data_IF_103488316917
#
_entry.id   IF_103488316917
#
_cell.length_a   1.000
_cell.length_b   1.000
_cell.length_c   1.000
_cell.angle_alpha   90.00
_cell.angle_beta   90.00
_cell.angle_gamma   90.00
#
_symmetry.space_group_name_H-M   'P 1'
#
loop_
_entity.id
_entity.type
_entity.pdbx_description
1 polymer ?
#
# COMPACT_ATOMS: atom_id res chain seq x y z
N UNK A 1 -49.49 62.36 -18.27
CA UNK A 1 -48.35 61.66 -18.38
C UNK A 1 -48.00 61.27 -17.23
N UNK A 2 -48.30 59.75 -17.59
CA UNK A 2 -47.28 58.83 -16.30
C UNK A 2 -46.48 57.94 -16.86
N UNK A 3 -45.35 57.54 -16.87
CA UNK A 3 -44.44 56.55 -17.34
C UNK A 3 -44.79 55.90 -16.25
N UNK A 4 -45.11 54.60 -16.37
CA UNK A 4 -44.82 53.23 -15.50
C UNK A 4 -43.53 52.98 -15.14
N UNK A 5 -43.15 53.06 -14.25
CA UNK A 5 -41.70 52.57 -13.30
C UNK A 5 -41.93 51.35 -13.64
N UNK A 6 -41.50 50.55 -14.31
CA UNK A 6 -41.42 48.77 -14.42
C UNK A 6 -40.24 48.22 -13.76
N UNK A 7 -40.41 47.58 -11.97
CA UNK A 7 -39.38 46.93 -11.29
C UNK A 7 -38.43 45.82 -12.16
N UNK A 8 -37.33 45.83 -12.15
CA UNK A 8 -36.51 45.56 -12.75
C UNK A 8 -36.14 43.95 -12.07
N UNK A 9 -37.61 43.51 -11.33
CA UNK A 9 -37.73 42.15 -10.76
C UNK A 9 -37.01 40.75 -11.79
N UNK A 10 -36.85 40.69 -12.71
CA UNK A 10 -36.77 39.83 -13.65
C UNK A 10 -34.98 39.63 -13.57
N UNK A 11 -34.50 40.55 -13.83
CA UNK A 11 -33.03 40.22 -13.44
C UNK A 11 -32.58 40.44 -12.37
N UNK A 12 -32.97 41.31 -11.15
CA UNK A 12 -32.53 40.37 -9.57
C UNK A 12 -33.11 38.82 -9.56
N UNK A 13 -33.95 38.69 -9.48
CA UNK A 13 -34.61 37.01 -9.55
C UNK A 13 -33.24 36.29 -10.66
N UNK A 14 -33.11 36.60 -11.91
CA UNK A 14 -31.93 35.90 -12.76
C UNK A 14 -30.86 35.95 -11.59
N UNK A 15 -30.13 37.06 -11.32
CA UNK A 15 -29.20 36.86 -10.71
C UNK A 15 -28.70 36.26 -9.11
N UNK A 16 -29.99 36.57 -8.12
CA UNK A 16 -30.20 35.74 -7.40
C UNK A 16 -30.46 33.90 -7.71
N UNK A 17 -30.80 33.60 -8.52
CA UNK A 17 -30.84 31.86 -9.10
C UNK A 17 -29.73 31.68 -9.62
N UNK A 18 -28.82 33.06 -10.07
CA UNK A 18 -27.44 32.31 -11.11
C UNK A 18 -26.36 32.72 -9.82
N UNK A 19 -26.33 33.02 -8.83
CA UNK A 19 -25.72 33.13 -7.59
C UNK A 19 -25.83 32.37 -6.25
N UNK A 20 -27.24 31.58 -6.02
CA UNK A 20 -27.47 30.59 -5.32
C UNK A 20 -27.52 28.65 -6.28
N UNK A 21 -27.13 29.29 -7.48
CA UNK A 21 -26.71 28.20 -8.04
C UNK A 21 -25.01 27.61 -8.03
N UNK A 22 -24.57 28.91 -8.37
CA UNK A 22 -23.11 28.81 -7.92
C UNK A 22 -22.77 28.17 -6.70
N UNK A 23 -23.19 28.94 -5.79
CA UNK A 23 -22.89 28.54 -4.52
C UNK A 23 -23.20 26.76 -4.00
N UNK A 24 -24.51 26.49 -4.44
CA UNK A 24 -24.59 25.29 -4.58
C UNK A 24 -23.37 24.33 -5.18
N UNK A 25 -22.94 24.55 -6.44
CA UNK A 25 -22.06 23.96 -6.85
C UNK A 25 -20.83 24.18 -6.33
N UNK A 26 -20.31 25.17 -5.72
CA UNK A 26 -19.25 25.38 -5.44
C UNK A 26 -18.98 24.44 -4.05
N UNK A 27 -20.20 24.30 -2.34
CA UNK A 27 -20.33 24.17 -1.92
C UNK A 27 -20.37 22.13 -2.43
N UNK A 28 -21.42 21.48 -2.96
CA UNK A 28 -21.28 20.40 -3.51
C UNK A 28 -20.09 19.95 -4.13
N UNK A 29 -19.55 20.73 -4.57
CA UNK A 29 -17.74 20.54 -5.22
C UNK A 29 -16.62 20.15 -3.96
N UNK A 30 -16.48 20.82 -3.25
CA UNK A 30 -16.41 20.78 -1.83
C UNK A 30 -16.16 19.81 -0.82
N UNK A 31 -17.49 19.44 -0.40
CA UNK A 31 -17.87 18.55 0.34
C UNK A 31 -19.19 17.19 0.10
N UNK A 32 -19.26 17.21 -0.95
CA UNK A 32 -19.88 16.34 -2.31
C UNK A 32 -18.82 14.96 -2.00
N UNK A 33 -19.66 14.10 -2.43
CA UNK A 33 -19.19 12.47 -2.38
C UNK A 33 -17.85 12.31 -3.59
N UNK A 34 -18.53 13.61 -4.44
CA UNK A 34 -16.89 13.57 -5.62
C UNK A 34 -16.11 14.63 -5.63
N UNK A 35 -16.47 15.34 -4.49
CA UNK A 35 -15.63 16.30 -4.25
C UNK A 35 -13.98 16.32 -4.23
N UNK A 36 -13.52 17.47 -3.53
CA UNK A 36 -11.75 17.66 -3.78
C UNK A 36 -11.77 16.72 -2.56
N UNK A 37 -11.97 16.71 -1.27
CA UNK A 37 -11.55 15.84 -0.15
C UNK A 37 -11.96 14.42 -0.13
N UNK A 38 -12.81 14.27 -1.20
CA UNK A 38 -12.82 12.51 -1.09
C UNK A 38 -11.38 12.12 -2.21
N UNK A 39 -11.34 13.00 -2.97
CA UNK A 39 -9.73 12.56 -3.74
C UNK A 39 -8.12 12.55 -2.90
N UNK A 40 -8.59 14.02 -1.77
CA UNK A 40 -7.27 13.85 -1.40
C UNK A 40 -7.03 12.01 0.06
N UNK A 41 -8.55 11.76 -0.07
CA UNK A 41 -8.66 10.95 1.50
C UNK A 41 -8.13 9.53 0.52
N UNK A 42 -8.64 9.22 -0.94
CA UNK A 42 -8.49 8.37 -1.31
C UNK A 42 -7.14 7.89 -1.87
N UNK A 43 -6.52 9.47 -1.94
CA UNK A 43 -5.03 9.21 -2.50
C UNK A 43 -3.86 9.05 -1.19
N UNK A 44 -4.62 9.34 0.30
CA UNK A 44 -3.97 9.30 1.03
C UNK A 44 -4.14 7.25 1.78
N UNK A 45 -5.65 6.93 1.31
CA UNK A 45 -5.66 5.66 1.71
C UNK A 45 -5.08 4.72 1.37
N UNK A 46 -4.97 5.32 -0.19
CA UNK A 46 -4.20 4.42 -1.53
C UNK A 46 -2.42 4.10 -1.30
N UNK A 47 -1.59 5.58 -0.29
CA UNK A 47 -0.21 5.80 -0.22
C UNK A 47 -0.24 4.54 0.98
N UNK A 48 -1.27 4.49 2.07
CA UNK A 48 -0.66 3.92 2.97
C UNK A 48 -0.95 2.26 3.14
N UNK A 49 -2.15 1.53 1.90
CA UNK A 49 -1.74 0.60 1.39
C UNK A 49 -0.62 0.11 0.94
N UNK A 50 -0.35 1.09 -0.35
CA UNK A 50 0.81 0.61 -0.79
C UNK A 50 2.09 0.40 -0.12
N UNK A 51 2.39 0.97 1.13
CA UNK A 51 3.44 0.99 2.16
C UNK A 51 3.21 -0.56 2.80
N UNK A 52 2.00 -0.73 2.87
CA UNK A 52 1.64 -2.29 3.78
C UNK A 52 1.76 -3.28 2.61
N UNK A 53 1.04 -3.61 1.20
CA UNK A 53 2.02 -4.01 0.37
C UNK A 53 3.38 -4.36 -0.05
N UNK A 54 4.34 -3.21 -0.21
CA UNK A 54 5.71 -3.03 0.10
C UNK A 54 6.59 -3.86 1.18
N UNK A 55 5.77 -3.66 2.43
CA UNK A 55 5.94 -4.51 3.57
C UNK A 55 5.94 -5.89 3.78
N UNK A 56 4.56 -6.22 3.29
CA UNK A 56 4.36 -8.06 3.37
C UNK A 56 5.31 -8.33 2.08
N UNK A 57 5.37 -8.01 0.93
CA UNK A 57 6.36 -8.43 -0.18
C UNK A 57 7.88 -8.67 0.34
N UNK A 58 8.21 -7.50 1.22
CA UNK A 58 9.42 -8.15 1.78
C UNK A 58 9.32 -8.94 2.61
N UNK A 59 8.75 -9.20 3.21
CA UNK A 59 8.02 -10.24 4.02
C UNK A 59 8.55 -11.76 3.56
N UNK A 60 7.13 -11.34 2.19
CA UNK A 60 7.19 -13.11 1.73
C UNK A 60 8.44 -13.32 1.04
N UNK A 61 9.46 -11.65 0.67
CA UNK A 61 10.79 -12.74 -0.24
C UNK A 61 11.58 -13.10 0.64
N UNK A 62 11.65 -12.70 2.04
CA UNK A 62 12.52 -13.10 3.48
C UNK A 62 12.01 -14.85 3.41
N UNK A 63 10.86 -15.29 3.57
CA UNK A 63 10.00 -16.12 3.46
C UNK A 63 10.28 -17.52 2.44
N UNK A 64 10.45 -17.14 1.51
CA UNK A 64 10.37 -17.66 0.02
C UNK A 64 12.38 -18.01 0.43
N UNK A 65 13.41 -16.73 0.63
CA UNK A 65 14.26 -17.42 1.00
C UNK A 65 15.11 -17.64 2.01
N UNK A 66 14.31 -17.99 2.76
CA UNK A 66 14.42 -19.08 3.92
C UNK A 66 14.34 -20.53 3.63
N UNK A 67 12.87 -20.62 3.11
CA UNK A 67 12.38 -21.86 2.20
C UNK A 67 13.24 -22.51 1.43
N UNK A 68 13.67 -21.56 0.28
CA UNK A 68 14.99 -21.72 -0.77
C UNK A 68 16.10 -22.41 0.50
N UNK A 69 16.24 -21.61 1.29
CA UNK A 69 17.70 -22.04 2.15
C UNK A 69 17.69 -23.18 2.77
N UNK A 70 16.38 -24.17 3.19
CA UNK A 70 15.75 -24.94 4.08
C UNK A 70 15.46 -25.97 2.89
N UNK A 71 15.13 -25.74 1.64
CA UNK A 71 15.09 -26.29 0.57
C UNK A 71 15.88 -27.54 0.42
N UNK A 72 15.51 -28.49 0.08
CA UNK A 72 16.91 -29.80 -0.17
C UNK A 72 17.77 -29.63 -1.68
N UNK A 73 17.59 -28.82 -2.42
CA UNK A 73 18.19 -28.64 -3.43
C UNK A 73 19.66 -27.50 -3.02
N UNK A 74 19.59 -27.27 -1.82
CA UNK A 74 20.66 -26.64 -0.97
C UNK A 74 20.86 -27.33 0.33
N UNK A 75 20.62 -28.49 0.33
CA UNK A 75 20.93 -29.12 1.42
C UNK A 75 22.37 -29.77 1.19
N UNK A 76 23.33 -28.84 2.06
CA UNK A 76 24.66 -29.07 2.00
C UNK A 76 24.75 -30.44 2.36
N UNK A 77 25.07 -31.90 1.54
CA UNK A 77 25.31 -32.91 1.93
C UNK A 77 26.49 -32.82 2.52
N UNK A 78 27.24 -31.68 2.61
CA UNK A 78 28.85 -31.59 2.95
C UNK A 78 28.42 -31.12 4.39
N UNK A 79 27.24 -30.16 5.33
CA UNK A 79 27.09 -30.35 6.51
C UNK A 79 26.30 -31.24 6.89
N UNK A 80 25.36 -32.58 6.15
CA UNK A 80 25.35 -33.39 6.79
C UNK A 80 26.43 -34.31 6.71
N UNK A 81 27.52 -34.92 6.14
CA UNK A 81 28.46 -35.69 6.59
C UNK A 81 29.18 -35.46 7.61
N UNK A 82 29.77 -33.21 7.97
CA UNK A 82 30.21 -33.24 8.66
C UNK A 82 29.18 -33.16 10.09
N UNK A 83 28.11 -33.39 10.18
CA UNK A 83 27.36 -33.81 11.40
C UNK A 83 27.02 -34.62 11.34
N UNK A 84 27.50 -36.11 10.61
CA UNK A 84 27.53 -37.48 10.76
C UNK A 84 28.84 -37.81 11.44
N UNK A 85 30.16 -37.02 10.75
CA UNK A 85 31.39 -37.28 11.31
C UNK A 85 31.35 -36.93 13.29
N UNK A 86 30.46 -35.66 13.10
CA UNK A 86 30.97 -35.55 14.55
C UNK A 86 29.93 -35.81 15.69
N UNK A 87 28.73 -36.51 14.85
CA UNK A 87 27.84 -37.35 15.96
C UNK A 87 27.94 -38.88 16.11
N UNK A 88 28.51 -39.37 15.19
CA UNK A 88 28.39 -40.83 14.87
C UNK A 88 29.97 -41.53 14.69
N UNK A 89 30.94 -40.37 14.93
CA UNK A 89 32.35 -40.98 15.76
C UNK A 89 33.52 -41.88 14.76
N UNK A 90 33.10 -41.54 13.02
CA UNK A 90 33.54 -42.40 12.18
C UNK A 90 35.12 -41.52 12.11
N UNK A 91 35.88 -41.90 13.06
CA UNK A 91 37.14 -42.09 13.09
C UNK A 91 37.21 -43.39 12.18
N UNK A 92 37.94 -43.25 11.18
CA UNK A 92 38.59 -44.69 10.66
C UNK A 92 39.47 -45.10 11.98
N UNK A 93 39.12 -46.18 11.77
CA UNK A 93 39.85 -47.42 12.85
C UNK A 93 41.61 -47.72 12.75
N UNK A 94 42.21 -46.78 12.10
CA UNK A 94 43.41 -46.84 11.11
C UNK A 94 44.39 -45.83 11.97
N UNK A 95 43.76 -44.65 12.30
CA UNK A 95 44.95 -43.86 12.78
C UNK A 95 45.42 -44.06 14.14
N UNK A 96 47.19 -44.67 13.86
CA UNK A 96 47.76 -44.46 15.05
C UNK A 96 48.66 -43.23 15.32
N UNK A 97 47.76 -42.99 16.53
CA UNK A 97 48.62 -41.66 17.14
C UNK A 97 50.05 -42.25 17.50
N UNK A 98 51.43 -41.93 17.39
CA UNK A 98 52.83 -41.74 17.57
C UNK A 98 52.86 -40.56 18.54
N UNK A 99 53.52 -41.40 19.23
CA UNK A 99 53.54 -40.48 20.83
C UNK A 99 54.48 -38.66 20.57
#
# INVERSE_FOLDING_TARGET
MSRGYRPALGGMAFFALAFSLGLYFTFAAVQGDYGLFRRAEILAERAELRAELEALDAEVARMENRTRRLSDDYLDLDLLDQQTRDVLGLIRADEIVIR
#
